data_IF_051666297835
#
_entry.id   IF_051666297835
#
_cell.length_a   1.000
_cell.length_b   1.000
_cell.length_c   1.000
_cell.angle_alpha   90.00
_cell.angle_beta   90.00
_cell.angle_gamma   90.00
#
_symmetry.space_group_name_H-M   'P 1'
#
loop_
_entity.id
_entity.type
_entity.pdbx_description
1 polymer ?
#
# COMPACT_ATOMS: atom_id res chain seq x y z
N UNK A 1 4.79 34.27 -9.65
CA UNK A 1 3.44 33.36 -9.20
C UNK A 1 3.69 31.98 -9.37
N UNK A 2 3.85 31.04 -8.39
CA UNK A 2 4.09 29.84 -9.01
C UNK A 2 2.63 28.82 -9.36
N UNK A 3 2.66 28.84 -11.03
CA UNK A 3 1.84 27.98 -11.40
C UNK A 3 1.79 27.03 -11.21
N UNK A 4 0.45 26.80 -10.06
CA UNK A 4 0.22 25.00 -9.70
C UNK A 4 -0.11 24.70 -11.03
N UNK A 5 1.10 23.26 -10.91
CA UNK A 5 0.88 22.42 -12.40
C UNK A 5 -0.44 21.62 -12.46
N UNK A 6 -1.43 21.48 -13.30
CA UNK A 6 -2.73 21.11 -13.02
C UNK A 6 -2.80 19.65 -11.90
N UNK A 7 -2.09 18.70 -11.75
CA UNK A 7 -1.83 17.33 -11.12
C UNK A 7 -2.00 17.94 -9.57
N UNK A 8 -1.06 18.86 -9.07
CA UNK A 8 -1.54 19.43 -7.69
C UNK A 8 -2.90 20.01 -7.10
N UNK A 9 -3.37 20.33 -8.33
CA UNK A 9 -4.98 20.95 -7.83
C UNK A 9 -5.84 19.81 -7.78
N UNK A 10 -5.59 18.62 -8.80
CA UNK A 10 -6.14 17.49 -9.05
C UNK A 10 -6.16 16.42 -7.74
N UNK A 11 -4.68 15.93 -7.37
CA UNK A 11 -4.37 15.58 -5.76
C UNK A 11 -4.59 15.99 -4.97
N UNK A 12 -4.71 17.51 -5.02
CA UNK A 12 -5.49 17.81 -3.31
C UNK A 12 -6.83 17.72 -3.37
N UNK A 13 -7.73 17.79 -4.32
CA UNK A 13 -9.12 17.32 -4.52
C UNK A 13 -9.22 15.60 -4.03
N UNK A 14 -8.40 14.63 -4.80
CA UNK A 14 -8.43 13.03 -4.19
C UNK A 14 -8.01 13.21 -2.28
N UNK A 15 -6.63 14.15 -2.49
CA UNK A 15 -6.62 13.97 -0.74
C UNK A 15 -7.86 14.60 0.44
N UNK A 16 -8.53 15.33 -0.15
CA UNK A 16 -9.80 15.86 0.28
C UNK A 16 -10.96 15.38 0.36
N UNK A 17 -11.41 14.24 -0.16
CA UNK A 17 -11.91 12.80 -0.37
C UNK A 17 -10.98 11.78 0.50
N UNK A 18 -10.23 11.39 0.42
CA UNK A 18 -9.41 10.64 1.33
C UNK A 18 -9.37 11.12 3.21
N UNK A 19 -9.43 12.29 3.11
CA UNK A 19 -9.34 12.91 4.63
C UNK A 19 -11.27 12.75 4.88
N UNK A 20 -11.91 12.27 4.15
CA UNK A 20 -13.72 11.85 4.46
C UNK A 20 -13.46 10.80 4.74
N UNK A 21 -12.70 9.68 3.52
CA UNK A 21 -13.15 8.53 3.72
C UNK A 21 -12.42 7.55 4.08
N UNK A 22 -11.39 8.04 5.48
CA UNK A 22 -11.23 7.69 6.22
C UNK A 22 -11.73 7.27 7.52
N UNK A 23 -12.40 7.76 7.52
CA UNK A 23 -13.80 7.88 8.89
C UNK A 23 -14.61 6.74 8.24
N UNK A 24 -14.53 6.39 7.36
CA UNK A 24 -15.24 4.66 6.80
C UNK A 24 -14.56 3.58 6.46
N UNK A 25 -14.33 2.66 7.33
CA UNK A 25 -13.23 1.63 7.12
C UNK A 25 -13.60 0.75 6.11
N UNK A 26 -14.81 0.51 5.49
CA UNK A 26 -15.39 -0.31 4.56
C UNK A 26 -15.53 0.50 2.98
N UNK A 27 -15.35 1.78 3.25
CA UNK A 27 -14.85 2.62 1.89
C UNK A 27 -13.24 2.76 1.62
N UNK A 28 -12.50 2.50 2.37
CA UNK A 28 -11.22 2.65 2.57
C UNK A 28 -10.63 0.96 2.04
N UNK A 29 -11.40 0.23 2.52
CA UNK A 29 -10.94 -1.59 1.79
C UNK A 29 -11.41 -1.34 0.49
N UNK A 30 -12.79 -1.11 -0.07
CA UNK A 30 -12.99 -0.90 -1.47
C UNK A 30 -12.28 0.30 -2.55
N UNK A 31 -11.66 1.20 -1.34
CA UNK A 31 -10.56 1.78 -2.61
C UNK A 31 -9.30 0.88 -2.96
N UNK A 32 -9.04 0.36 -2.00
CA UNK A 32 -7.65 -0.81 -1.85
C UNK A 32 -7.79 -1.64 -3.17
N UNK A 33 -9.31 -2.26 -3.00
CA UNK A 33 -10.04 -3.61 -4.20
C UNK A 33 -9.48 -3.06 -5.21
N UNK A 34 -10.35 -1.48 -5.45
CA UNK A 34 -10.07 -1.33 -6.76
C UNK A 34 -9.04 -0.96 -7.14
N UNK A 35 -7.63 -0.28 -6.79
CA UNK A 35 -6.45 -0.01 -7.02
C UNK A 35 -5.66 -1.19 -7.11
N UNK A 36 -5.73 -2.25 -6.17
CA UNK A 36 -5.50 -4.15 -6.47
C UNK A 36 -5.46 -4.18 -7.70
N UNK A 37 -7.35 -4.34 -8.09
CA UNK A 37 -7.55 -4.49 -9.71
C UNK A 37 -6.85 -4.12 -10.58
N UNK A 38 -6.78 -2.19 -10.79
CA UNK A 38 -6.45 -1.58 -11.50
C UNK A 38 -4.69 -2.02 -11.91
N UNK A 39 -3.97 -2.44 -10.30
CA UNK A 39 -2.57 -2.51 -10.38
C UNK A 39 -2.20 -4.48 -11.48
N UNK A 40 -2.78 -4.63 -10.74
CA UNK A 40 -2.68 -6.25 -11.53
C UNK A 40 -2.88 -6.21 -13.05
N UNK A 41 -4.15 -5.26 -13.57
CA UNK A 41 -4.33 -5.46 -15.39
C UNK A 41 -3.02 -4.21 -15.81
N UNK A 42 -2.25 -3.41 -14.95
CA UNK A 42 -0.79 -2.73 -15.13
C UNK A 42 0.56 -3.29 -14.69
N UNK A 43 0.45 -5.06 -14.31
CA UNK A 43 1.63 -5.26 -13.99
C UNK A 43 2.38 -5.60 -14.61
N UNK A 44 1.72 -5.59 -16.68
CA UNK A 44 3.17 -5.82 -17.76
C UNK A 44 3.95 -4.29 -18.32
N UNK A 45 4.35 -3.40 -17.31
CA UNK A 45 5.43 -2.29 -17.45
C UNK A 45 6.13 -2.52 -16.13
N UNK A 46 6.84 -3.70 -15.97
CA UNK A 46 7.95 -3.84 -14.77
C UNK A 46 9.07 -3.08 -15.55
N UNK A 47 9.23 -2.22 -15.94
CA UNK A 47 10.54 -1.87 -16.52
C UNK A 47 11.17 -1.01 -15.11
N UNK A 48 11.62 0.28 -15.54
CA UNK A 48 12.25 1.30 -14.26
C UNK A 48 11.11 1.88 -13.36
N UNK A 49 10.16 1.45 -13.33
CA UNK A 49 9.05 1.99 -12.71
C UNK A 49 8.70 0.59 -11.76
N UNK A 50 9.66 -0.49 -11.88
CA UNK A 50 9.23 -1.40 -10.43
C UNK A 50 9.35 -1.00 -9.36
N UNK A 51 10.36 -0.19 -8.81
CA UNK A 51 9.99 0.08 -7.27
C UNK A 51 9.25 0.83 -7.04
N UNK A 52 8.07 1.49 -7.74
CA UNK A 52 7.44 2.49 -8.08
C UNK A 52 6.07 1.58 -7.85
N UNK A 53 5.87 0.74 -8.24
CA UNK A 53 4.97 -0.36 -8.41
C UNK A 53 5.12 -1.34 -7.61
N UNK A 54 6.03 -1.89 -6.77
CA UNK A 54 6.13 -2.47 -5.38
C UNK A 54 5.90 -1.43 -4.38
N UNK A 55 6.16 0.20 -4.16
CA UNK A 55 5.22 0.54 -3.56
C UNK A 55 4.27 0.94 -3.35
N UNK A 56 3.69 0.68 -4.28
CA UNK A 56 2.17 1.24 -4.98
C UNK A 56 1.30 0.13 -4.13
N UNK A 57 1.77 -1.18 -4.33
CA UNK A 57 1.45 -2.31 -4.54
C UNK A 57 1.57 -2.88 -2.87
N UNK A 58 2.56 -2.69 -1.69
CA UNK A 58 2.87 -2.23 -0.39
C UNK A 58 1.66 -1.44 0.19
N UNK A 59 1.19 -0.13 -0.81
CA UNK A 59 0.68 0.98 -0.26
C UNK A 59 -0.87 0.42 -0.18
N UNK A 60 -1.13 -0.30 -1.08
CA UNK A 60 -2.87 -1.11 -1.08
C UNK A 60 -2.62 -2.27 -0.28
N UNK A 61 -1.87 -2.62 0.12
CA UNK A 61 -2.07 -3.86 1.34
C UNK A 61 -2.03 -2.88 2.62
N UNK A 62 -1.21 -2.23 2.47
CA UNK A 62 -1.05 -1.36 3.85
C UNK A 62 -2.64 -0.77 4.51
N UNK A 63 -3.05 -0.04 2.75
CA UNK A 63 -4.80 0.74 3.51
C UNK A 63 -5.65 -0.26 3.40
N UNK A 64 -5.21 -1.70 2.80
CA UNK A 64 -6.40 -2.69 3.30
C UNK A 64 -6.14 -3.20 4.68
N UNK A 65 -5.17 -3.63 5.08
CA UNK A 65 -4.76 -4.02 7.13
C UNK A 65 -5.60 -3.08 7.45
N UNK A 66 -5.10 -1.49 7.50
CA UNK A 66 -5.94 -0.17 8.50
C UNK A 66 -7.36 -0.22 8.22
N UNK A 67 -7.81 -0.99 7.23
CA UNK A 67 -9.17 -0.73 7.00
C UNK A 67 -9.83 -1.64 7.53
N UNK A 68 -9.10 -3.21 7.77
CA UNK A 68 -9.53 -4.45 8.38
C UNK A 68 -9.40 -4.25 10.12
N UNK A 69 -8.61 -3.03 10.67
CA UNK A 69 -8.27 -2.75 12.05
C UNK A 69 -6.65 -4.06 11.90
N UNK A 70 -6.39 -4.42 11.24
CA UNK A 70 -5.17 -5.38 11.39
C UNK A 70 -3.88 -4.90 11.87
N UNK A 71 -3.80 -3.61 11.00
CA UNK A 71 -2.72 -2.77 11.34
C UNK A 71 -2.53 -1.54 11.85
N UNK A 72 -2.30 -0.10 12.48
CA UNK A 72 -2.72 0.50 13.34
C UNK A 72 -1.00 1.40 13.52
N UNK A 73 0.07 0.71 12.86
CA UNK A 73 1.23 1.31 13.49
C UNK A 73 1.28 2.88 12.09
N UNK A 74 0.67 3.41 11.49
CA UNK A 74 0.39 4.29 10.62
C UNK A 74 -0.46 5.56 11.20
N UNK A 75 0.35 6.62 11.05
CA UNK A 75 -0.35 7.98 11.32
C UNK A 75 -1.53 8.53 10.31
N UNK A 76 -2.22 8.72 10.65
CA UNK A 76 -3.42 9.56 9.91
C UNK A 76 -2.96 10.23 9.04
N UNK A 77 -2.21 11.58 8.95
CA UNK A 77 -1.57 12.12 7.79
C UNK A 77 -1.10 11.25 6.97
N UNK A 78 -0.73 10.25 7.39
CA UNK A 78 0.39 9.59 6.15
C UNK A 78 -0.75 8.48 5.39
N UNK A 79 -1.79 7.97 5.91
CA UNK A 79 -2.45 7.21 5.79
C UNK A 79 -3.67 8.25 4.94
N UNK A 80 -3.86 9.70 4.72
CA UNK A 80 -4.84 9.92 4.06
C UNK A 80 -3.65 10.38 2.92
N UNK A 81 -2.86 11.10 2.90
CA UNK A 81 -1.81 11.01 1.65
C UNK A 81 -1.63 9.52 1.07
N UNK A 82 -1.28 8.49 1.41
CA UNK A 82 -1.72 7.18 0.52
C UNK A 82 -2.88 6.90 0.19
N UNK A 83 -4.55 6.92 0.83
CA UNK A 83 -5.44 6.73 0.40
C UNK A 83 -5.21 8.09 -0.45
N UNK A 84 -5.01 9.15 -0.74
CA UNK A 84 -5.30 9.93 -1.89
C UNK A 84 -4.52 9.78 -3.28
N UNK A 85 -3.05 9.12 -3.05
CA UNK A 85 -2.56 8.59 -3.70
C UNK A 85 -3.15 7.66 -4.73
N UNK A 86 -3.89 6.57 -4.14
CA UNK A 86 -4.79 5.17 -4.57
C UNK A 86 -6.13 6.07 -5.37
N UNK A 87 -6.94 7.16 -4.74
CA UNK A 87 -8.12 7.82 -5.07
C UNK A 87 -7.35 8.18 -6.96
N UNK A 88 -6.32 8.66 -6.52
CA UNK A 88 -5.82 9.33 -7.66
C UNK A 88 -5.61 8.58 -8.81
N UNK A 89 -5.07 7.30 -8.28
CA UNK A 89 -5.06 6.17 -9.19
C UNK A 89 -5.55 5.35 -9.87
N UNK A 90 -7.02 5.79 -9.21
CA UNK A 90 -8.01 4.37 -9.39
C UNK A 90 -9.02 5.61 -10.51
N UNK A 91 -8.83 7.22 -10.26
CA UNK A 91 -9.68 7.87 -10.88
C UNK A 91 -10.22 7.63 -12.68
N UNK A 92 -11.23 7.68 -12.66
CA UNK A 92 -11.70 7.67 -14.16
C UNK A 92 -11.08 8.29 -14.64
N UNK A 93 -9.96 9.64 -14.75
CA UNK A 93 -9.53 10.34 -15.76
C UNK A 93 -8.16 9.41 -16.14
N UNK A 94 -7.90 8.60 -16.09
CA UNK A 94 -6.49 8.29 -16.31
C UNK A 94 -7.55 7.60 -18.07
N UNK A 95 -8.57 7.19 -17.86
CA UNK A 95 -9.19 6.52 -19.14
C UNK A 95 -9.03 7.91 -20.16
N UNK A 96 -8.56 9.08 -20.08
CA UNK A 96 -8.96 10.18 -20.78
C UNK A 96 -7.21 10.39 -21.24
N UNK A 97 -6.28 10.16 -20.57
CA UNK A 97 -4.77 9.86 -20.69
C UNK A 97 -4.03 8.79 -21.78
N UNK A 98 -5.04 7.72 -21.39
CA UNK A 98 -4.76 5.92 -21.92
C UNK A 98 -4.56 6.28 -23.57
N UNK A 99 -5.40 7.42 -24.47
CA UNK A 99 -5.72 8.22 -26.10
C UNK A 99 -3.85 8.60 -26.28
N UNK A 100 -3.32 9.25 -25.14
CA UNK A 100 -1.86 9.57 -24.93
C UNK A 100 -0.53 8.94 -24.79
N UNK A 101 -0.31 8.06 -25.09
CA UNK A 101 -0.17 6.78 -24.68
C UNK A 101 1.57 6.77 -23.60
N UNK A 102 2.54 7.69 -23.67
CA UNK A 102 3.51 8.06 -23.05
C UNK A 102 4.27 9.26 -22.50
N UNK A 103 3.04 10.36 -22.72
CA UNK A 103 3.48 11.63 -21.87
C UNK A 103 2.64 11.62 -21.07
N UNK A 104 1.54 11.01 -20.61
CA UNK A 104 0.44 10.99 -19.33
C UNK A 104 1.03 9.96 -18.52
N UNK A 105 1.80 8.95 -18.90
CA UNK A 105 2.14 7.89 -18.21
C UNK A 105 2.97 8.19 -17.14
N UNK A 106 4.18 9.27 -17.63
CA UNK A 106 5.28 9.74 -16.69
C UNK A 106 4.93 10.92 -15.95
N UNK A 107 4.16 12.04 -15.93
CA UNK A 107 3.54 12.94 -15.32
C UNK A 107 2.75 12.05 -13.78
N UNK A 108 2.22 11.08 -14.47
CA UNK A 108 1.10 9.88 -13.04
C UNK A 108 2.57 8.84 -12.42
N UNK A 109 3.25 8.70 -13.05
CA UNK A 109 4.36 8.53 -12.34
C UNK A 109 5.19 8.91 -11.65
N UNK A 110 5.50 9.90 -11.83
CA UNK A 110 5.92 11.25 -10.85
C UNK A 110 5.25 11.73 -9.70
N UNK A 111 3.82 12.09 -10.12
CA UNK A 111 3.34 12.18 -8.93
C UNK A 111 3.17 11.19 -7.75
N UNK A 112 3.05 10.03 -8.44
CA UNK A 112 3.13 8.41 -7.27
C UNK A 112 4.51 8.26 -6.66
N UNK A 113 5.38 8.73 -7.64
CA UNK A 113 7.08 8.30 -6.79
C UNK A 113 7.44 9.45 -5.99
N UNK A 114 6.58 10.58 -6.24
CA UNK A 114 6.77 11.81 -4.96
C UNK A 114 5.55 11.60 -3.67
N UNK A 115 4.77 10.98 -3.78
CA UNK A 115 4.03 10.35 -2.36
C UNK A 115 4.74 9.40 -2.20
N UNK A 116 4.84 8.71 -2.57
CA UNK A 116 5.36 7.38 -2.19
C UNK A 116 7.15 7.39 -1.54
N UNK A 117 7.49 8.31 -2.11
CA UNK A 117 8.64 9.02 -1.36
C UNK A 117 8.54 9.52 0.12
N UNK A 118 7.37 9.85 0.04
CA UNK A 118 7.04 10.62 1.63
C UNK A 118 6.73 9.54 2.59
N UNK A 119 6.33 8.43 2.15
CA UNK A 119 5.73 7.83 2.84
C UNK A 119 6.45 6.01 3.13
N UNK A 120 7.32 6.35 2.28
CA UNK A 120 8.53 5.45 2.03
C UNK A 120 8.97 4.36 3.50
N UNK A 121 9.29 5.08 4.75
CA UNK A 121 9.18 4.88 6.02
C UNK A 121 8.26 4.08 6.68
N UNK A 122 7.21 4.62 5.87
CA UNK A 122 6.05 3.94 6.64
C UNK A 122 5.88 2.51 6.05
N UNK A 123 6.09 2.34 4.90
CA UNK A 123 6.00 1.14 4.01
C UNK A 123 6.73 0.13 4.15
N UNK A 124 8.37 0.90 4.59
CA UNK A 124 9.11 -0.27 5.29
C UNK A 124 8.59 -1.10 6.48
N UNK A 125 7.71 0.18 7.70
CA UNK A 125 7.47 -0.46 9.06
C UNK A 125 6.47 -1.75 8.48
N UNK A 126 5.41 -1.27 7.66
CA UNK A 126 4.29 -2.13 7.39
C UNK A 126 4.97 -3.68 6.89
N UNK A 127 5.78 -3.74 5.84
CA UNK A 127 6.53 -4.91 5.86
C UNK A 127 7.23 -5.38 6.60
N UNK A 128 7.82 -5.21 7.58
CA UNK A 128 8.56 -5.87 8.75
C UNK A 128 7.42 -6.21 9.56
N UNK A 129 6.21 -5.80 9.81
CA UNK A 129 5.11 -6.19 10.16
C UNK A 129 4.36 -7.25 9.42
N UNK A 130 4.77 -6.91 8.52
CA UNK A 130 4.03 -8.29 7.45
C UNK A 130 4.72 -9.80 7.55
N UNK A 131 6.08 -9.67 7.83
CA UNK A 131 7.32 -10.86 7.44
C UNK A 131 6.68 -11.45 9.24
N UNK A 132 6.78 -9.99 10.41
CA UNK A 132 6.96 -10.95 11.51
C UNK A 132 5.47 -11.73 12.03
N UNK A 133 3.84 -11.18 11.42
CA UNK A 133 2.79 -11.98 11.37
C UNK A 133 2.90 -13.30 10.63
N UNK A 134 3.56 -13.16 9.68
CA UNK A 134 4.00 -14.46 8.42
C UNK A 134 5.20 -15.27 9.27
N UNK A 135 5.75 -15.34 9.81
CA UNK A 135 6.88 -16.10 11.19
C UNK A 135 5.76 -16.57 11.94
N UNK A 136 5.29 -15.34 12.78
CA UNK A 136 4.20 -15.93 13.40
C UNK A 136 3.21 -17.36 13.47
N UNK A 137 2.82 -17.07 12.07
CA UNK A 137 1.87 -17.92 11.64
C UNK A 137 2.61 -19.30 11.33
N UNK A 138 3.61 -19.32 10.53
CA UNK A 138 4.49 -20.62 10.40
C UNK A 138 4.92 -21.21 11.65
N UNK A 139 5.29 -20.81 12.48
CA UNK A 139 5.74 -21.41 13.58
C UNK A 139 4.37 -21.86 14.45
N UNK A 140 4.68 -23.40 14.75
CA UNK A 140 3.74 -24.32 15.44
C UNK A 140 3.75 -23.67 16.32
N UNK A 141 2.29 -24.08 16.71
CA UNK A 141 1.87 -23.39 18.14
C UNK A 141 2.27 -24.17 19.33
N UNK A 142 3.16 -25.72 19.34
CA UNK A 142 3.56 -26.38 20.01
C UNK A 142 5.17 -27.10 19.56
N UNK A 143 6.13 -26.73 19.67
CA UNK A 143 7.76 -27.41 19.49
C UNK A 143 7.13 -28.71 20.18
N UNK A 144 7.92 -29.56 19.86
CA UNK A 144 7.58 -31.05 20.27
C UNK A 144 8.65 -31.09 21.47
N UNK A 145 7.65 -31.32 22.77
CA UNK A 145 8.94 -31.49 23.87
C UNK A 145 9.57 -32.34 23.58
N UNK A 146 10.61 -32.81 23.34
CA UNK A 146 11.80 -33.34 23.64
C UNK A 146 11.75 -34.09 24.75
N UNK A 147 10.70 -35.03 25.15
CA UNK A 147 11.16 -35.51 26.34
C UNK A 147 12.16 -36.32 26.25
N UNK A 148 13.32 -35.81 26.91
CA UNK A 148 13.81 -36.36 27.77
C UNK A 148 13.89 -37.46 28.60
N UNK A 149 13.84 -38.57 27.92
CA UNK A 149 13.95 -39.73 28.97
C UNK A 149 15.22 -40.02 29.40
N UNK A 150 14.79 -39.70 30.94
CA UNK A 150 15.14 -40.37 32.02
C UNK A 150 16.79 -41.64 31.81
N UNK A 151 17.77 -41.38 32.33
CA UNK A 151 18.71 -42.52 31.77
C UNK A 151 17.78 -43.86 32.91
N UNK A 152 17.34 -44.86 33.33
CA UNK A 152 16.99 -45.90 33.87
C UNK A 152 18.00 -46.11 35.43
N UNK A 153 18.18 -45.42 36.11
CA UNK A 153 18.92 -45.78 37.34
C UNK A 153 18.69 -47.39 37.50
N UNK A 154 19.80 -48.41 36.60
CA UNK A 154 20.09 -49.94 37.05
C UNK A 154 20.91 -50.10 38.24
N UNK A 155 20.52 -50.49 38.90
CA UNK A 155 21.30 -51.00 40.40
C UNK A 155 22.43 -51.77 40.19
#
# INVERSE_FOLDING_TARGET
MKLEKPWQRWFRRERRKAARLIHNPAAVVRVAAQADRKAEHAAGARGPLAQIWDDLQTSVRLVRAWGRREYRGVGRGTLVLMLGALLYFVSPIDAIIDAIPVLGFLDDAAVLAWVLGQVRAELYAFRAWEEQARLETATPANPPVLQLKAPDAAT
#
